data_IF_628278777842
#
_entry.id   IF_628278777842
#
_cell.length_a   1.000
_cell.length_b   1.000
_cell.length_c   1.000
_cell.angle_alpha   90.00
_cell.angle_beta   90.00
_cell.angle_gamma   90.00
#
_symmetry.space_group_name_H-M   'P 1'
#
loop_
_entity.id
_entity.type
_entity.pdbx_description
1 polymer ?
#
# COMPACT_ATOMS: atom_id res chain seq x y z
N UNK A 1 -44.55 17.96 26.50
CA UNK A 1 -43.75 18.80 25.49
C UNK A 1 -42.14 18.68 25.93
N UNK A 2 -42.12 17.31 25.15
CA UNK A 2 -40.73 16.83 24.99
C UNK A 2 -39.77 17.42 24.55
N UNK A 3 -38.76 18.18 25.13
CA UNK A 3 -37.59 18.52 24.04
C UNK A 3 -36.78 17.72 22.97
N UNK A 4 -36.62 18.29 21.88
CA UNK A 4 -35.60 17.73 21.13
C UNK A 4 -34.69 16.82 21.74
N UNK A 5 -34.10 15.80 20.87
CA UNK A 5 -33.65 14.49 21.41
C UNK A 5 -32.37 15.25 21.14
N UNK A 6 -31.19 15.24 22.48
CA UNK A 6 -29.81 15.78 22.28
C UNK A 6 -29.18 15.09 21.28
N UNK A 7 -28.06 15.90 21.14
CA UNK A 7 -27.58 15.35 19.43
C UNK A 7 -26.62 14.02 20.23
N UNK A 8 -26.64 12.73 19.23
CA UNK A 8 -26.48 11.16 19.37
C UNK A 8 -24.93 11.93 19.90
N UNK A 9 -24.45 11.24 21.12
CA UNK A 9 -22.39 11.11 21.21
C UNK A 9 -22.32 9.54 20.17
N UNK A 10 -21.83 9.97 18.88
CA UNK A 10 -21.12 9.22 18.95
C UNK A 10 -19.90 8.05 19.49
N UNK A 11 -20.38 6.89 19.96
CA UNK A 11 -19.96 6.11 20.62
C UNK A 11 -18.23 5.71 20.05
N UNK A 12 -18.48 6.02 18.66
CA UNK A 12 -16.54 5.86 17.58
C UNK A 12 -15.92 7.42 18.54
N UNK A 13 -16.33 8.03 19.28
CA UNK A 13 -15.69 9.71 19.54
C UNK A 13 -14.74 8.98 20.53
N UNK A 14 -15.03 8.09 21.68
CA UNK A 14 -14.33 8.13 22.80
C UNK A 14 -13.33 7.21 22.41
N UNK A 15 -12.64 6.93 21.87
CA UNK A 15 -11.60 5.52 21.03
C UNK A 15 -10.20 6.20 20.76
N UNK A 16 -10.91 7.80 19.65
CA UNK A 16 -9.42 8.00 18.50
C UNK A 16 -9.03 9.03 19.26
N UNK A 17 -7.44 9.23 19.09
CA UNK A 17 -6.92 9.67 19.73
C UNK A 17 -7.27 11.05 18.68
N UNK A 18 -6.86 12.46 19.75
CA UNK A 18 -6.99 13.82 19.63
C UNK A 18 -5.55 14.19 18.72
N UNK A 19 -5.38 14.45 17.64
CA UNK A 19 -4.39 14.39 16.85
C UNK A 19 -3.38 15.63 17.67
N UNK A 20 -1.94 15.50 17.12
CA UNK A 20 -1.05 16.17 17.53
C UNK A 20 -0.83 17.64 17.25
N UNK A 21 -1.11 18.71 18.05
CA UNK A 21 -1.68 20.02 17.58
C UNK A 21 0.55 20.67 17.61
N UNK A 22 1.17 19.70 18.03
CA UNK A 22 2.73 20.26 17.79
C UNK A 22 3.44 19.40 17.28
N UNK A 23 4.80 19.49 16.58
CA UNK A 23 5.94 18.50 16.30
C UNK A 23 6.11 17.83 17.26
N UNK A 24 6.34 18.56 18.51
CA UNK A 24 6.67 17.67 19.61
C UNK A 24 5.95 16.82 20.11
N UNK A 25 4.56 16.72 20.16
CA UNK A 25 3.89 16.00 20.11
C UNK A 25 3.33 14.22 19.26
N UNK A 26 4.22 14.35 18.25
CA UNK A 26 4.60 13.59 17.15
C UNK A 26 4.95 12.28 17.54
N UNK A 27 5.92 12.18 18.90
CA UNK A 27 6.58 10.66 18.83
C UNK A 27 5.66 10.34 19.92
N UNK A 28 4.89 10.48 20.58
CA UNK A 28 3.70 10.25 21.82
C UNK A 28 2.87 9.32 21.11
N UNK A 29 1.79 10.55 19.86
CA UNK A 29 0.94 10.09 19.22
C UNK A 29 1.42 8.95 18.47
N UNK A 30 2.65 8.69 17.48
CA UNK A 30 3.21 7.86 16.78
C UNK A 30 3.00 6.45 17.73
N UNK A 31 3.59 6.85 19.24
CA UNK A 31 3.37 5.17 20.19
C UNK A 31 2.50 4.60 20.34
N UNK A 32 1.70 5.87 20.15
CA UNK A 32 -0.08 5.35 20.71
C UNK A 32 -0.65 4.56 19.30
N UNK A 33 -0.41 5.62 18.16
CA UNK A 33 -1.15 4.99 17.14
C UNK A 33 -0.43 3.17 16.70
N UNK A 34 0.63 3.19 16.62
CA UNK A 34 1.56 2.30 16.92
C UNK A 34 0.90 1.32 17.58
N UNK A 35 0.70 1.14 19.11
CA UNK A 35 0.62 0.61 20.03
C UNK A 35 -1.05 -0.73 19.91
N UNK A 36 -1.66 0.65 19.40
CA UNK A 36 -3.35 0.37 18.46
C UNK A 36 -3.35 -0.49 17.51
N UNK A 37 -2.36 -0.55 16.33
CA UNK A 37 -2.40 -0.98 15.32
C UNK A 37 -1.52 -2.48 15.59
N UNK A 38 -0.58 -2.36 16.53
CA UNK A 38 0.65 -3.91 16.93
C UNK A 38 -0.40 -4.70 17.30
N UNK A 39 -1.61 -4.51 18.83
CA UNK A 39 -2.66 -4.90 19.29
C UNK A 39 -3.47 -5.67 18.04
N UNK A 40 -3.81 -4.58 17.61
CA UNK A 40 -5.10 -5.70 16.21
C UNK A 40 -4.22 -6.58 14.83
N UNK A 41 -2.74 -6.26 14.63
CA UNK A 41 -2.11 -7.10 13.83
C UNK A 41 -1.63 -8.10 14.80
N UNK A 42 -1.10 -8.32 16.45
CA UNK A 42 -1.15 -9.17 16.98
C UNK A 42 -2.63 -10.46 17.06
N UNK A 43 -4.04 -9.59 16.70
CA UNK A 43 -5.16 -10.56 17.01
C UNK A 43 -5.34 -11.15 15.56
N UNK A 44 -5.06 -10.38 14.80
CA UNK A 44 -5.41 -10.91 13.31
C UNK A 44 -4.28 -11.90 13.22
N UNK A 45 -2.85 -11.82 13.33
CA UNK A 45 -2.29 -13.22 13.81
C UNK A 45 -2.71 -14.25 14.57
N UNK A 46 -2.88 -14.04 15.82
CA UNK A 46 -3.74 -15.32 16.42
C UNK A 46 -4.71 -15.82 15.47
N UNK A 47 -5.61 -15.08 15.18
CA UNK A 47 -6.74 -15.52 14.45
C UNK A 47 -6.48 -16.31 13.20
N UNK A 48 -5.48 -16.30 12.27
CA UNK A 48 -5.02 -16.50 11.22
C UNK A 48 -4.51 -18.00 11.93
N UNK A 49 -3.04 -17.71 12.95
CA UNK A 49 -2.72 -18.91 13.77
C UNK A 49 -3.96 -20.23 14.15
N UNK A 50 -4.93 -19.82 14.71
CA UNK A 50 -6.25 -20.15 14.84
C UNK A 50 -6.61 -21.30 13.97
N UNK A 51 -6.71 -20.50 12.90
CA UNK A 51 -7.30 -21.18 11.53
C UNK A 51 -6.08 -22.14 11.10
N UNK A 52 -4.99 -21.66 10.60
CA UNK A 52 -3.91 -22.89 10.32
C UNK A 52 -2.48 -22.19 10.12
N UNK A 53 -1.47 -22.25 10.84
CA UNK A 53 -0.21 -21.56 11.46
C UNK A 53 0.49 -21.53 9.81
N UNK A 54 0.71 -22.68 9.61
CA UNK A 54 1.41 -22.80 7.94
C UNK A 54 1.00 -21.53 6.93
N UNK A 55 -0.09 -21.06 7.28
CA UNK A 55 -0.19 -19.53 6.45
C UNK A 55 0.70 -19.33 6.70
N UNK A 56 0.44 -18.37 8.03
CA UNK A 56 1.72 -17.75 8.66
C UNK A 56 3.12 -17.85 8.34
N UNK A 57 3.30 -18.91 8.13
CA UNK A 57 4.92 -19.14 7.99
C UNK A 57 4.76 -19.68 6.35
N UNK A 58 4.52 -19.78 5.38
CA UNK A 58 3.88 -19.38 4.17
C UNK A 58 4.22 -17.99 3.78
N UNK A 59 3.25 -16.98 4.11
CA UNK A 59 3.99 -15.47 3.96
C UNK A 59 5.04 -15.61 4.48
N UNK A 60 5.51 -15.45 5.84
CA UNK A 60 6.69 -15.06 6.00
C UNK A 60 8.20 -15.61 5.13
N UNK A 61 8.18 -16.76 4.47
CA UNK A 61 9.01 -17.16 3.75
C UNK A 61 8.63 -16.52 2.21
N UNK A 62 7.57 -16.61 1.58
CA UNK A 62 7.25 -15.77 0.37
C UNK A 62 7.83 -14.12 0.52
N UNK A 63 7.44 -13.61 1.81
CA UNK A 63 7.83 -12.29 2.42
C UNK A 63 9.72 -11.93 2.16
N UNK A 64 10.18 -12.72 2.50
CA UNK A 64 11.47 -13.14 2.73
C UNK A 64 12.34 -13.10 1.19
N UNK A 65 11.41 -14.17 0.23
CA UNK A 65 11.84 -14.17 -0.82
C UNK A 65 11.90 -13.27 -2.20
N UNK A 66 10.39 -12.51 -1.76
CA UNK A 66 10.37 -11.32 -2.53
C UNK A 66 10.91 -10.43 -2.77
N UNK A 67 11.84 -10.36 -0.46
CA UNK A 67 12.77 -9.44 -0.66
C UNK A 67 13.99 -9.41 -1.41
N UNK A 68 14.71 -10.60 -1.75
CA UNK A 68 15.98 -11.09 -1.79
C UNK A 68 16.15 -11.29 -3.81
N UNK A 69 14.29 -11.56 -4.04
CA UNK A 69 15.22 -12.13 -5.39
C UNK A 69 15.39 -11.18 -6.62
N UNK A 70 14.84 -9.77 -6.04
CA UNK A 70 15.36 -8.36 -6.78
C UNK A 70 16.85 -8.13 -6.85
N UNK A 71 17.52 -8.18 -5.51
CA UNK A 71 18.84 -7.98 -5.91
C UNK A 71 19.80 -8.81 -6.63
N UNK A 72 19.36 -10.52 -6.12
CA UNK A 72 19.69 -11.72 -6.93
C UNK A 72 19.65 -11.20 -8.26
N UNK A 73 18.66 -10.88 -9.09
CA UNK A 73 18.36 -10.87 -10.23
C UNK A 73 19.40 -9.46 -10.83
N UNK A 74 19.52 -8.35 -9.94
CA UNK A 74 20.50 -7.42 -10.73
C UNK A 74 21.68 -7.72 -10.76
N UNK A 75 22.43 -8.54 -9.99
CA UNK A 75 23.92 -9.24 -9.52
C UNK A 75 23.88 -10.23 -10.69
N UNK A 76 22.76 -10.91 -10.81
CA UNK A 76 23.07 -11.97 -12.01
C UNK A 76 22.68 -10.88 -13.55
N UNK A 77 22.37 -9.73 -13.19
CA UNK A 77 22.47 -8.71 -14.73
C UNK A 77 23.52 -7.98 -15.14
N UNK A 78 24.22 -7.62 -14.04
CA UNK A 78 25.08 -6.96 -13.94
C UNK A 78 26.46 -8.31 -14.59
N UNK A 79 26.34 -9.58 -13.92
CA UNK A 79 27.65 -10.31 -14.79
C UNK A 79 26.99 -10.84 -16.38
N UNK A 80 25.86 -10.83 -16.67
CA UNK A 80 25.44 -11.23 -17.71
C UNK A 80 26.00 -10.01 -18.49
N UNK A 81 26.46 -8.65 -18.51
CA UNK A 81 26.45 -7.44 -18.83
C UNK A 81 28.38 -7.11 -19.16
N UNK A 82 28.50 -8.04 -18.14
CA UNK A 82 30.38 -7.44 -17.84
C UNK A 82 31.31 -8.30 -19.27
N UNK A 83 29.94 -10.19 -18.75
CA UNK A 83 30.65 -11.01 -20.17
C UNK A 83 30.43 -10.76 -21.60
N UNK A 84 29.13 -9.92 -21.81
CA UNK A 84 29.22 -9.21 -22.46
C UNK A 84 30.14 -8.15 -23.42
N UNK A 85 30.35 -7.16 -22.39
CA UNK A 85 31.49 -5.92 -22.59
C UNK A 85 32.81 -7.06 -23.63
N UNK A 86 33.07 -8.01 -22.27
CA UNK A 86 34.68 -8.58 -22.33
C UNK A 86 33.92 -9.46 -23.86
N UNK A 87 33.36 -9.79 -24.14
CA UNK A 87 33.30 -10.62 -25.02
C UNK A 87 33.27 -9.48 -26.70
N UNK A 88 32.73 -8.33 -26.59
CA UNK A 88 32.63 -7.34 -27.87
C UNK A 88 34.41 -6.79 -27.76
N UNK A 89 34.59 -6.82 -26.70
CA UNK A 89 36.07 -6.53 -26.28
C UNK A 89 37.68 -7.10 -26.97
N UNK A 90 36.98 -8.30 -27.24
CA UNK A 90 38.20 -9.98 -27.60
C UNK A 90 38.60 -10.90 -26.84
N UNK A 91 38.34 -10.32 -25.37
CA UNK A 91 39.41 -10.73 -24.29
C UNK A 91 38.45 -11.83 -23.95
N UNK A 92 37.80 -12.34 -25.01
CA UNK A 92 36.90 -14.01 -24.19
C UNK A 92 37.70 -15.49 -24.74
N UNK A 93 38.66 -15.77 -24.27
CA UNK A 93 39.74 -16.95 -24.66
C UNK A 93 38.31 -18.76 -24.22
N UNK A 94 37.38 -18.00 -23.58
CA UNK A 94 36.08 -19.04 -23.51
C UNK A 94 34.75 -18.81 -24.27
N UNK A 95 34.86 -18.27 -25.25
CA UNK A 95 34.05 -18.12 -26.15
C UNK A 95 32.46 -17.70 -25.84
N UNK A 96 31.72 -17.97 -26.77
CA UNK A 96 30.12 -17.82 -26.61
C UNK A 96 29.83 -18.60 -24.90
N UNK A 97 29.91 -19.66 -24.66
CA UNK A 97 29.58 -20.39 -23.95
C UNK A 97 28.88 -20.05 -22.76
N UNK A 98 30.28 -18.86 -22.27
CA UNK A 98 29.76 -18.43 -20.59
C UNK A 98 28.97 -17.27 -20.39
N UNK A 99 28.62 -16.74 -21.86
CA UNK A 99 27.59 -15.76 -22.02
C UNK A 99 26.18 -16.96 -22.44
N UNK A 100 26.11 -17.99 -22.89
CA UNK A 100 25.03 -18.69 -23.04
C UNK A 100 24.89 -19.37 -21.25
N UNK A 101 25.77 -19.93 -20.58
CA UNK A 101 25.43 -19.99 -19.36
C UNK A 101 24.51 -19.10 -18.46
N UNK A 102 25.36 -17.80 -18.62
CA UNK A 102 24.86 -16.65 -17.55
C UNK A 102 22.99 -16.37 -18.12
N UNK A 103 22.88 -16.46 -19.64
CA UNK A 103 21.76 -16.15 -20.20
C UNK A 103 20.50 -17.40 -19.59
N UNK A 104 20.91 -18.47 -19.77
CA UNK A 104 20.84 -20.08 -19.06
C UNK A 104 20.02 -19.36 -17.55
N UNK A 105 21.05 -19.01 -16.96
CA UNK A 105 20.68 -18.49 -15.25
C UNK A 105 19.89 -17.41 -15.50
N UNK A 106 19.93 -16.60 -15.80
CA UNK A 106 19.20 -15.18 -16.29
C UNK A 106 17.87 -15.77 -16.45
N UNK A 107 17.32 -16.58 -17.39
CA UNK A 107 16.25 -17.56 -17.79
C UNK A 107 15.48 -17.87 -17.22
N UNK A 108 16.51 -18.91 -16.38
CA UNK A 108 16.09 -20.02 -15.06
C UNK A 108 15.81 -19.19 -13.82
N UNK A 109 16.34 -18.42 -13.42
CA UNK A 109 15.81 -17.38 -12.34
C UNK A 109 14.89 -16.45 -12.54
N UNK A 110 14.64 -16.42 -13.85
CA UNK A 110 13.37 -15.04 -14.17
C UNK A 110 11.90 -16.13 -14.17
N UNK A 111 12.02 -17.46 -14.61
CA UNK A 111 11.26 -18.37 -14.55
C UNK A 111 10.92 -18.78 -13.26
N UNK A 112 11.73 -19.29 -12.15
CA UNK A 112 11.31 -19.16 -10.96
C UNK A 112 10.87 -18.03 -10.48
N UNK A 113 11.45 -17.08 -10.13
CA UNK A 113 10.65 -15.90 -9.81
C UNK A 113 9.49 -15.33 -10.27
N UNK A 114 8.88 -16.26 -11.36
CA UNK A 114 7.52 -15.70 -11.60
C UNK A 114 6.76 -17.24 -11.55
N UNK A 115 7.35 -18.36 -11.29
CA UNK A 115 6.52 -19.52 -10.43
C UNK A 115 6.66 -18.86 -8.80
N UNK A 116 7.61 -18.87 -8.22
CA UNK A 116 7.04 -18.35 -6.39
C UNK A 116 6.30 -17.08 -6.89
N UNK A 117 6.34 -16.33 -7.28
CA UNK A 117 5.33 -14.98 -7.23
C UNK A 117 4.03 -15.74 -7.36
N UNK A 118 3.56 -16.81 -8.79
CA UNK A 118 1.92 -17.40 -9.12
C UNK A 118 1.85 -18.12 -7.62
N UNK A 119 2.86 -18.82 -7.29
CA UNK A 119 2.16 -19.87 -6.32
C UNK A 119 1.79 -18.95 -5.05
N UNK A 120 2.68 -17.81 -4.82
CA UNK A 120 2.17 -16.90 -3.62
C UNK A 120 0.30 -16.32 -3.82
N UNK A 121 0.30 -15.82 -5.18
CA UNK A 121 -0.83 -15.37 -5.56
C UNK A 121 -2.17 -16.07 -5.18
N UNK A 122 -1.74 -17.80 -5.52
CA UNK A 122 -2.65 -18.40 -5.56
C UNK A 122 -3.06 -18.97 -4.10
N UNK A 123 -1.61 -19.13 -3.34
CA UNK A 123 -1.79 -19.58 -2.07
C UNK A 123 -2.41 -18.71 -1.10
N UNK A 124 -2.23 -17.50 -0.83
CA UNK A 124 -2.64 -16.04 -0.25
C UNK A 124 -4.24 -16.39 -1.04
N UNK A 125 -4.39 -16.63 -2.03
CA UNK A 125 -5.89 -16.56 -1.94
C UNK A 125 -6.80 -17.72 -1.45
N UNK A 126 -6.40 -18.89 -1.09
CA UNK A 126 -6.83 -20.19 -0.89
C UNK A 126 -6.42 -19.67 0.95
N UNK A 127 -6.16 -18.49 1.08
CA UNK A 127 -5.56 -18.65 2.39
C UNK A 127 -6.81 -17.53 3.18
N UNK A 128 -6.82 -16.65 2.44
CA UNK A 128 -7.61 -15.99 2.06
C UNK A 128 -9.36 -16.47 2.40
N UNK A 129 -9.96 -17.49 1.46
CA UNK A 129 -10.90 -18.11 2.02
C UNK A 129 -10.79 -18.74 3.41
N UNK A 130 -10.12 -19.80 3.37
CA UNK A 130 -9.94 -20.47 5.29
C UNK A 130 -10.46 -19.47 5.87
N UNK A 131 -9.22 -18.47 6.10
CA UNK A 131 -9.51 -17.22 7.53
C UNK A 131 -11.35 -17.14 7.20
N UNK A 132 -11.00 -15.96 5.51
CA UNK A 132 -13.03 -16.15 6.21
C UNK A 132 -14.04 -16.93 6.24
N UNK A 133 -13.78 -18.23 6.16
CA UNK A 133 -14.50 -19.30 6.45
C UNK A 133 -14.87 -19.34 7.79
N UNK A 134 -13.75 -19.32 8.72
CA UNK A 134 -13.10 -19.15 9.93
C UNK A 134 -13.70 -18.52 10.52
N UNK A 135 -13.29 -16.83 9.91
CA UNK A 135 -14.19 -16.31 10.81
C UNK A 135 -16.06 -15.79 10.96
N UNK A 136 -16.22 -16.64 9.21
CA UNK A 136 -17.76 -16.39 9.20
C UNK A 136 -18.30 -16.98 10.09
N UNK A 137 -17.85 -18.81 10.47
CA UNK A 137 -17.69 -19.59 11.46
C UNK A 137 -18.44 -18.79 13.04
N UNK A 138 -17.41 -18.48 13.36
CA UNK A 138 -16.90 -17.84 14.50
C UNK A 138 -18.18 -16.46 14.85
N UNK A 139 -18.04 -16.04 13.65
CA UNK A 139 -19.33 -14.94 13.79
C UNK A 139 -20.83 -15.73 14.00
N UNK A 140 -20.59 -16.29 13.58
CA UNK A 140 -22.15 -17.23 13.36
C UNK A 140 -22.37 -18.05 14.59
N UNK A 141 -21.72 -18.84 15.47
CA UNK A 141 -21.12 -19.10 16.43
C UNK A 141 -21.65 -18.12 17.47
N UNK A 142 -21.64 -17.51 17.49
CA UNK A 142 -21.28 -16.16 18.24
C UNK A 142 -22.75 -15.40 18.34
N UNK A 143 -23.45 -15.28 17.37
CA UNK A 143 -24.61 -14.86 16.89
C UNK A 143 -25.90 -16.02 17.98
N UNK A 144 -25.34 -17.41 17.88
CA UNK A 144 -26.37 -18.33 18.07
C UNK A 144 -26.23 -18.27 19.64
N UNK A 145 -24.96 -17.72 19.94
CA UNK A 145 -25.06 -17.42 21.69
C UNK A 145 -26.11 -16.08 22.78
N UNK A 146 -26.33 -15.24 21.58
CA UNK A 146 -26.75 -14.11 21.54
C UNK A 146 -28.14 -14.12 21.99
N UNK A 147 -28.81 -13.11 23.01
CA UNK A 147 -30.55 -13.04 22.96
C UNK A 147 -31.00 -12.45 21.66
N UNK A 148 -32.16 -12.91 21.61
CA UNK A 148 -33.11 -12.46 20.67
C UNK A 148 -33.24 -10.76 20.36
N UNK A 149 -33.35 -10.41 21.70
CA UNK A 149 -33.46 -9.07 22.45
C UNK A 149 -32.54 -8.16 22.22
N UNK A 150 -31.29 -8.56 21.75
CA UNK A 150 -29.90 -8.08 21.08
C UNK A 150 -30.04 -7.64 19.47
N UNK A 151 -30.93 -8.77 18.86
CA UNK A 151 -31.18 -8.16 17.14
C UNK A 151 -31.97 -7.33 17.23
N UNK A 152 -32.69 -6.73 17.81
CA UNK A 152 -33.58 -5.54 17.81
C UNK A 152 -33.09 -4.37 18.32
N UNK A 153 -32.12 -4.50 18.53
CA UNK A 153 -30.84 -3.08 18.77
C UNK A 153 -30.29 -2.80 17.56
N UNK A 154 -30.42 -1.52 16.99
CA UNK A 154 -29.74 -1.06 15.83
C UNK A 154 -28.26 -1.33 15.94
N UNK A 155 -27.97 -1.00 16.69
CA UNK A 155 -26.40 -0.63 17.20
C UNK A 155 -25.70 -1.96 17.08
N UNK A 156 -25.97 -2.90 17.61
CA UNK A 156 -26.00 -4.46 17.32
C UNK A 156 -25.48 -5.01 16.06
N UNK A 157 -26.98 -4.75 15.34
CA UNK A 157 -27.11 -5.22 13.96
C UNK A 157 -26.21 -4.58 13.32
N UNK A 158 -25.62 -3.01 13.54
CA UNK A 158 -24.68 -2.41 12.66
C UNK A 158 -23.39 -3.08 12.75
N UNK A 159 -23.10 -3.71 13.99
CA UNK A 159 -21.92 -4.16 14.77
C UNK A 159 -21.73 -5.77 13.81
N UNK A 160 -23.07 -5.77 13.89
CA UNK A 160 -22.95 -7.82 13.35
C UNK A 160 -22.60 -7.91 11.30
N UNK A 161 -23.48 -6.74 11.11
CA UNK A 161 -23.26 -6.34 9.16
C UNK A 161 -22.12 -6.48 9.14
N UNK A 162 -21.34 -5.31 9.86
CA UNK A 162 -20.10 -4.72 9.65
C UNK A 162 -18.70 -5.76 9.89
N UNK A 163 -19.16 -6.51 10.97
CA UNK A 163 -18.32 -7.52 10.87
C UNK A 163 -18.17 -8.73 10.19
N UNK A 164 -19.46 -8.84 9.31
CA UNK A 164 -19.42 -9.88 8.05
C UNK A 164 -19.31 -9.66 7.27
N UNK A 165 -19.52 -8.25 6.66
CA UNK A 165 -18.70 -7.61 5.54
C UNK A 165 -17.20 -7.33 5.51
N UNK A 166 -16.68 -7.16 6.41
CA UNK A 166 -15.38 -6.82 6.92
C UNK A 166 -14.56 -8.30 7.15
N UNK A 167 -15.17 -9.62 7.66
CA UNK A 167 -14.82 -10.58 8.11
C UNK A 167 -13.83 -11.76 6.61
N UNK A 168 -14.19 -10.93 5.62
CA UNK A 168 -14.14 -11.54 4.58
C UNK A 168 -12.71 -11.43 3.62
N UNK A 169 -12.15 -10.45 3.80
CA UNK A 169 -10.76 -9.32 2.88
C UNK A 169 -10.13 -8.47 3.79
N UNK A 170 -10.25 -7.90 5.25
CA UNK A 170 -9.61 -7.27 5.55
C UNK A 170 -8.58 -7.57 6.57
N UNK A 171 -8.55 -9.09 7.40
CA UNK A 171 -7.27 -9.73 7.98
C UNK A 171 -6.62 -10.21 6.96
N UNK A 172 -6.54 -10.66 5.66
CA UNK A 172 -5.45 -11.35 5.05
C UNK A 172 -4.83 -10.00 4.11
N UNK A 173 -5.74 -9.02 3.72
CA UNK A 173 -4.97 -7.67 3.11
C UNK A 173 -4.24 -6.91 4.20
N UNK A 174 -4.73 -6.92 5.55
CA UNK A 174 -3.85 -6.42 6.61
C UNK A 174 -2.47 -7.28 7.01
N UNK A 175 -2.54 -8.16 6.81
CA UNK A 175 -1.34 -9.38 6.27
C UNK A 175 -0.31 -9.29 5.72
N UNK A 176 -0.94 -9.43 4.41
CA UNK A 176 -0.02 -9.35 3.17
C UNK A 176 0.22 -8.00 3.05
N UNK A 177 -0.53 -6.61 3.44
CA UNK A 177 0.41 -5.51 3.51
C UNK A 177 1.13 -5.61 4.01
N UNK A 178 1.35 -5.89 5.35
CA UNK A 178 2.12 -6.19 6.40
C UNK A 178 3.50 -6.95 5.78
N UNK A 179 3.37 -8.05 4.93
CA UNK A 179 4.77 -8.46 4.83
C UNK A 179 4.83 -8.22 3.63
N UNK A 180 4.39 -7.23 2.83
CA UNK A 180 4.99 -6.64 1.54
C UNK A 180 5.70 -5.89 2.02
N UNK A 181 5.22 -5.07 3.49
CA UNK A 181 6.27 -4.20 3.88
C UNK A 181 7.37 -4.83 4.08
N UNK A 182 7.61 -5.59 4.92
CA UNK A 182 9.07 -6.72 5.23
C UNK A 182 9.50 -6.80 3.96
N UNK A 183 9.04 -7.06 2.80
CA UNK A 183 9.60 -7.68 2.02
C UNK A 183 10.69 -6.39 1.45
N UNK A 184 10.05 -5.60 0.87
CA UNK A 184 10.23 -3.95 1.03
C UNK A 184 11.19 -3.43 2.04
N UNK A 185 11.00 -3.71 2.88
CA UNK A 185 12.04 -2.97 3.75
C UNK A 185 13.65 -4.02 3.53
N UNK A 186 13.51 -5.56 3.27
CA UNK A 186 14.36 -6.53 2.98
C UNK A 186 14.69 -5.58 2.12
N UNK A 187 14.50 -5.79 0.58
CA UNK A 187 14.70 -5.47 -0.47
C UNK A 187 15.51 -4.30 -0.66
N UNK A 188 15.07 -3.14 -0.08
CA UNK A 188 15.63 -1.46 0.24
C UNK A 188 16.66 -2.21 0.86
N UNK A 189 17.10 -2.34 2.19
CA UNK A 189 18.35 -3.05 2.71
C UNK A 189 19.30 -3.64 1.76
N UNK A 190 19.24 -4.45 1.22
CA UNK A 190 19.70 -5.25 0.45
C UNK A 190 20.12 -4.27 -0.58
N UNK A 191 19.68 -3.09 -1.19
CA UNK A 191 20.35 -2.40 -2.25
C UNK A 191 21.23 -1.45 -1.37
N UNK A 192 20.61 -0.67 -0.88
CA UNK A 192 21.76 -0.34 0.04
C UNK A 192 22.98 -0.63 0.46
N UNK A 193 22.90 -1.88 1.27
CA UNK A 193 24.08 -2.21 1.04
C UNK A 193 25.24 -2.21 -0.22
N UNK A 194 24.54 -2.95 -1.15
CA UNK A 194 25.33 -2.82 -2.43
C UNK A 194 25.69 -1.89 -3.27
N UNK A 195 25.06 -0.38 -3.37
CA UNK A 195 25.54 0.83 -3.11
C UNK A 195 26.74 1.34 -2.17
N UNK A 196 26.06 1.20 -1.12
CA UNK A 196 27.24 1.73 0.21
C UNK A 196 28.15 1.33 0.03
N UNK A 197 28.42 -0.03 -0.45
CA UNK A 197 29.84 -0.77 -0.70
C UNK A 197 31.06 0.10 -2.04
N UNK A 198 30.17 1.11 -2.35
CA UNK A 198 31.11 1.55 -3.62
C UNK A 198 30.77 3.26 -3.37
N UNK A 199 29.65 3.73 -3.02
CA UNK A 199 29.17 5.19 -2.51
C UNK A 199 28.14 5.36 -1.49
N UNK A 200 28.64 5.75 -0.41
CA UNK A 200 27.90 5.67 0.90
C UNK A 200 26.83 7.17 0.50
N UNK A 201 27.91 8.17 0.14
CA UNK A 201 27.00 9.41 -0.32
C UNK A 201 25.71 8.88 -0.78
N UNK A 202 25.43 8.61 -2.01
CA UNK A 202 24.34 8.06 -2.94
C UNK A 202 23.25 7.32 -2.22
N UNK A 203 23.32 6.53 -1.60
CA UNK A 203 22.34 5.70 -0.68
C UNK A 203 21.41 6.94 0.36
N UNK A 204 22.75 7.85 0.93
CA UNK A 204 22.10 8.59 1.75
C UNK A 204 21.57 9.93 0.86
N UNK A 205 21.54 10.20 -0.07
CA UNK A 205 21.47 11.26 -0.29
C UNK A 205 19.84 10.87 -1.42
N UNK A 206 19.48 9.92 -1.86
CA UNK A 206 17.96 9.32 -2.15
C UNK A 206 17.25 9.06 -0.87
N UNK A 207 17.48 8.83 0.29
CA UNK A 207 16.22 8.67 1.32
C UNK A 207 16.52 10.04 1.74
N UNK A 208 17.08 10.59 1.84
CA UNK A 208 16.98 12.25 1.96
C UNK A 208 15.75 12.95 0.99
N UNK A 209 15.94 12.58 -0.69
CA UNK A 209 15.37 13.09 -1.00
C UNK A 209 13.63 12.19 -1.32
N UNK A 210 13.61 11.30 -0.68
CA UNK A 210 11.98 10.69 -0.99
C UNK A 210 11.59 11.23 0.64
N UNK A 211 12.61 11.81 1.35
CA UNK A 211 11.71 12.63 2.52
C UNK A 211 10.38 13.21 2.86
N UNK A 212 10.88 14.48 1.71
CA UNK A 212 9.75 15.64 1.66
C UNK A 212 8.59 14.72 0.77
N UNK A 213 8.85 13.95 0.01
CA UNK A 213 7.71 12.97 -0.95
C UNK A 213 7.03 13.09 0.55
N UNK A 214 6.94 11.92 1.36
CA UNK A 214 6.42 11.07 2.01
C UNK A 214 5.66 12.39 3.39
N UNK A 215 6.40 13.34 3.63
CA UNK A 215 5.76 14.35 4.31
C UNK A 215 4.63 15.34 3.57
N UNK A 216 4.66 15.45 2.34
CA UNK A 216 3.71 15.99 1.73
C UNK A 216 2.90 15.13 1.54
N UNK A 217 2.96 13.49 1.22
CA UNK A 217 1.69 12.45 1.27
C UNK A 217 1.13 12.57 2.42
N UNK A 218 1.76 12.32 3.68
CA UNK A 218 1.30 12.30 4.69
C UNK A 218 0.17 13.90 5.23
N UNK A 219 0.60 14.85 4.88
CA UNK A 219 -0.46 16.04 5.01
C UNK A 219 -1.66 16.12 4.28
N UNK A 220 -1.29 15.49 3.05
CA UNK A 220 -2.73 16.01 1.96
C UNK A 220 -3.27 14.57 2.19
N UNK A 221 -3.28 13.21 2.75
CA UNK A 221 -3.44 12.48 3.05
C UNK A 221 -4.32 12.51 4.34
N UNK A 222 -4.01 13.58 5.47
CA UNK A 222 -4.58 14.14 6.62
C UNK A 222 -5.47 15.02 6.32
N UNK A 223 -4.98 16.19 5.02
CA UNK A 223 -6.64 17.15 4.31
C UNK A 223 -7.73 16.32 3.87
N UNK A 224 -7.20 15.19 3.33
CA UNK A 224 -8.17 14.45 2.74
C UNK A 224 -9.50 13.43 3.47
N UNK A 225 -8.62 13.44 4.43
CA UNK A 225 -9.47 12.32 5.56
C UNK A 225 -9.96 13.50 5.99
N UNK A 226 -9.73 14.87 6.53
CA UNK A 226 -10.38 15.98 7.22
C UNK A 226 -11.41 16.20 6.11
N UNK A 227 -11.48 16.43 5.02
CA UNK A 227 -11.99 16.63 3.69
C UNK A 227 -13.49 15.96 4.03
N UNK A 228 -12.83 14.59 3.77
CA UNK A 228 -14.22 13.86 3.89
C UNK A 228 -14.73 13.80 5.02
N UNK A 229 -14.51 13.57 6.04
CA UNK A 229 -15.26 13.70 6.95
C UNK A 229 -16.33 14.88 7.66
N UNK A 230 -15.61 16.37 7.07
CA UNK A 230 -15.97 17.18 6.86
C UNK A 230 -17.48 17.50 6.41
N UNK A 231 -17.28 17.06 5.00
CA UNK A 231 -18.13 16.62 3.57
C UNK A 231 -19.01 15.53 3.73
N UNK A 232 -19.46 15.08 4.92
CA UNK A 232 -20.19 13.64 4.97
C UNK A 232 -21.85 13.98 4.87
N UNK A 233 -21.65 14.87 5.11
CA UNK A 233 -23.56 15.82 5.04
C UNK A 233 -23.52 15.26 2.90
N UNK A 234 -22.75 15.73 2.34
CA UNK A 234 -22.98 16.23 1.22
C UNK A 234 -22.66 14.48 0.65
N UNK A 235 -21.70 13.90 1.09
CA UNK A 235 -22.27 12.52 0.67
C UNK A 235 -23.12 11.63 0.61
N UNK A 236 -24.32 11.78 1.92
CA UNK A 236 -24.77 11.24 2.81
C UNK A 236 -26.33 11.60 1.43
N UNK A 237 -26.25 12.86 1.28
CA UNK A 237 -27.24 13.39 0.15
C UNK A 237 -27.05 13.28 -1.56
N UNK A 238 -25.79 12.82 -1.53
CA UNK A 238 -25.91 11.77 -2.74
C UNK A 238 -26.20 10.64 -2.59
N UNK A 239 -26.16 10.04 -1.36
CA UNK A 239 -26.07 8.18 -1.71
C UNK A 239 -27.89 8.62 -1.24
N UNK A 240 -28.35 9.61 -1.00
CA UNK A 240 -30.06 9.98 -0.77
C UNK A 240 -30.80 9.81 -1.97
N UNK A 241 -30.22 10.56 -2.67
CA UNK A 241 -30.57 11.14 -4.41
C UNK A 241 -30.43 9.55 -5.07
N UNK A 242 -29.76 9.08 -5.13
CA UNK A 242 -29.38 7.80 -5.82
C UNK A 242 -30.23 6.95 -5.06
N UNK A 243 -30.26 6.39 -3.83
CA UNK A 243 -31.01 5.75 -3.53
C UNK A 243 -32.56 5.74 -3.62
N UNK A 244 -33.06 7.07 -3.94
CA UNK A 244 -34.22 7.11 -4.18
C UNK A 244 -34.57 6.33 -5.49
N UNK A 245 -33.92 6.98 -6.28
CA UNK A 245 -33.69 6.28 -8.15
C UNK A 245 -33.69 5.12 -8.35
N UNK A 246 -32.93 4.03 -7.57
CA UNK A 246 -32.21 2.89 -8.05
C UNK A 246 -33.10 1.81 -6.87
N UNK A 247 -34.09 2.38 -5.65
CA UNK A 247 -34.84 1.97 -4.75
C UNK A 247 -35.80 1.05 -5.53
N UNK A 248 -36.12 -0.27 -5.12
CA UNK A 248 -37.48 -0.89 -6.06
C UNK A 248 -39.04 -0.53 -5.39
N UNK A 249 -38.68 -0.05 -4.63
CA UNK A 249 -40.22 0.88 -3.38
C UNK A 249 -40.73 2.10 -4.21
N UNK A 250 -38.97 2.67 -3.90
CA UNK A 250 -39.18 4.15 -4.39
C UNK A 250 -39.11 4.53 -5.78
N UNK A 251 -38.80 4.15 -6.65
CA UNK A 251 -39.04 4.24 -7.96
C UNK A 251 -40.41 4.77 -8.86
N UNK A 252 -41.10 3.82 -8.40
CA UNK A 252 -42.55 3.95 -8.53
C UNK A 252 -43.00 5.12 -8.11
N UNK A 253 -43.28 5.96 -7.11
CA UNK A 253 -43.39 7.08 -6.52
C UNK A 253 -42.33 8.63 -7.63
N UNK A 254 -41.38 7.93 -7.63
CA UNK A 254 -40.31 8.79 -8.49
C UNK A 254 -40.66 9.16 -10.05
N UNK A 255 -41.22 8.11 -10.43
CA UNK A 255 -41.64 8.10 -12.07
C UNK A 255 -43.35 8.39 -12.19
N UNK A 256 -44.31 8.07 -11.28
CA UNK A 256 -45.36 8.42 -11.00
C UNK A 256 -45.41 10.24 -10.82
N UNK A 257 -44.62 10.73 -10.37
CA UNK A 257 -44.31 12.08 -10.03
C UNK A 257 -43.45 12.83 -11.03
N UNK A 258 -43.11 12.18 -11.98
CA UNK A 258 -41.75 12.86 -12.73
C UNK A 258 -40.54 13.24 -12.36
N UNK A 259 -40.05 13.14 -10.78
CA UNK A 259 -39.13 13.52 -10.47
C UNK A 259 -37.46 13.17 -10.67
N UNK A 260 -37.83 12.38 -11.67
CA UNK A 260 -36.24 11.85 -12.06
C UNK A 260 -35.05 12.79 -12.63
N UNK A 261 -35.09 13.84 -13.16
CA UNK A 261 -34.45 14.76 -13.60
C UNK A 261 -33.98 15.66 -12.67
N UNK A 262 -35.05 16.42 -11.56
CA UNK A 262 -34.88 17.13 -10.57
C UNK A 262 -33.91 16.27 -9.57
N UNK A 263 -34.20 14.82 -9.03
CA UNK A 263 -33.23 14.53 -8.32
C UNK A 263 -31.86 14.08 -9.08
N UNK A 264 -32.06 13.86 -10.53
CA UNK A 264 -30.53 14.04 -10.94
C UNK A 264 -30.00 15.49 -10.59
N UNK A 265 -30.49 16.50 -11.03
CA UNK A 265 -30.16 17.82 -11.10
C UNK A 265 -29.81 17.92 -10.10
N UNK A 266 -30.65 17.89 -8.88
CA UNK A 266 -29.98 17.35 -6.88
C UNK A 266 -28.57 17.21 -6.64
N UNK A 267 -28.77 15.90 -7.27
CA UNK A 267 -27.09 15.28 -7.12
C UNK A 267 -26.14 15.81 -7.73
N UNK A 268 -26.05 16.19 -9.07
CA UNK A 268 -24.99 17.02 -9.80
C UNK A 268 -24.61 18.45 -9.22
N UNK A 269 -25.82 18.65 -8.50
CA UNK A 269 -25.75 20.09 -7.52
C UNK A 269 -24.52 19.88 -6.40
N UNK A 270 -24.72 18.79 -5.89
CA UNK A 270 -24.18 18.60 -4.77
C UNK A 270 -22.95 18.16 -4.76
N UNK A 271 -22.54 16.86 -6.08
CA UNK A 271 -21.51 16.46 -6.64
C UNK A 271 -20.43 17.77 -7.39
N UNK A 272 -21.30 18.93 -8.00
CA UNK A 272 -20.43 20.05 -7.82
C UNK A 272 -19.55 20.66 -7.53
N UNK A 273 -20.20 20.95 -5.80
CA UNK A 273 -19.61 21.38 -4.63
C UNK A 273 -18.76 20.82 -4.21
N UNK A 274 -18.98 19.34 -3.83
CA UNK A 274 -17.74 18.33 -3.11
C UNK A 274 -16.69 18.21 -4.28
N UNK A 275 -16.97 17.92 -5.44
CA UNK A 275 -15.91 17.90 -6.30
C UNK A 275 -14.98 18.96 -6.57
N UNK A 276 -15.29 20.55 -6.36
CA UNK A 276 -14.94 21.53 -6.78
C UNK A 276 -13.52 22.04 -5.39
N UNK A 277 -13.92 20.96 -4.41
CA UNK A 277 -13.17 21.40 -2.60
C UNK A 277 -12.20 19.82 -3.38
N UNK A 278 -12.80 18.72 -3.25
CA UNK A 278 -11.50 17.98 -3.62
C UNK A 278 -10.61 18.09 -4.91
N UNK A 279 -11.33 18.57 -5.82
CA UNK A 279 -10.26 18.95 -6.91
C UNK A 279 -9.10 19.73 -6.31
N UNK A 280 -9.04 20.81 -5.58
CA UNK A 280 -8.06 21.76 -4.75
C UNK A 280 -7.34 20.75 -4.37
N UNK A 281 -7.78 19.87 -3.47
CA UNK A 281 -6.49 19.19 -2.73
C UNK A 281 -5.96 18.15 -3.71
N UNK A 282 -6.42 17.39 -4.57
CA UNK A 282 -5.56 16.84 -5.62
C UNK A 282 -4.61 17.18 -6.39
N UNK A 283 -5.44 18.39 -6.75
CA UNK A 283 -4.38 19.36 -7.76
C UNK A 283 -3.25 19.76 -6.62
N UNK A 284 -3.19 20.27 -5.56
CA UNK A 284 -2.79 20.95 -4.70
C UNK A 284 -1.30 19.59 -4.21
N UNK A 285 -2.30 18.32 -4.03
CA UNK A 285 -1.24 17.31 -3.96
C UNK A 285 -0.07 16.54 -5.11
N UNK A 286 -0.66 17.11 -6.62
CA UNK A 286 -0.46 16.52 -7.84
C UNK A 286 0.90 17.54 -8.10
N UNK A 287 0.64 18.85 -7.55
CA UNK A 287 2.04 19.85 -8.10
C UNK A 287 2.86 19.17 -7.15
N UNK A 288 2.68 19.33 -5.97
CA UNK A 288 3.83 19.09 -4.92
C UNK A 288 4.49 18.16 -5.11
N UNK A 289 3.71 17.09 -5.52
CA UNK A 289 4.46 15.15 -5.73
C UNK A 289 5.32 15.69 -7.32
N UNK A 290 4.63 16.42 -8.64
CA UNK A 290 5.08 16.83 -9.77
C UNK A 290 6.43 17.38 -9.15
N UNK A 291 6.55 18.42 -8.53
CA UNK A 291 7.46 19.41 -8.18
C UNK A 291 8.88 18.66 -7.95
N UNK A 292 8.52 17.63 -7.07
CA UNK A 292 9.24 16.81 -5.89
C UNK A 292 10.04 15.58 -7.03
N UNK A 293 9.04 14.86 -7.45
CA UNK A 293 9.10 13.83 -8.16
C UNK A 293 10.52 14.91 -9.75
N UNK A 294 10.35 15.93 -9.91
CA UNK A 294 10.78 16.51 -10.78
C UNK A 294 12.59 16.24 -10.48
N UNK A 295 12.47 17.17 -8.96
CA UNK A 295 13.65 17.25 -8.26
C UNK A 295 14.57 16.21 -8.26
N UNK A 296 13.93 14.98 -7.96
CA UNK A 296 14.05 13.46 -7.78
C UNK A 296 15.18 13.10 -8.67
N UNK A 297 14.12 13.06 -10.14
CA UNK A 297 14.33 12.63 -11.23
C UNK A 297 15.77 14.00 -11.65
N UNK A 298 16.23 15.18 -11.95
CA UNK A 298 16.89 15.96 -11.92
C UNK A 298 18.37 15.13 -10.83
N UNK A 299 18.22 15.03 -10.15
CA UNK A 299 19.26 13.80 -8.75
C UNK A 299 19.59 13.04 -8.99
N UNK A 300 18.98 12.36 -9.59
CA UNK A 300 18.96 10.70 -10.05
C UNK A 300 19.71 10.59 -11.72
N UNK A 301 19.22 12.24 -12.23
CA UNK A 301 20.65 11.78 -13.84
C UNK A 301 21.75 12.23 -13.61
N UNK A 302 21.84 13.36 -12.13
CA UNK A 302 22.99 13.50 -11.99
C UNK A 302 23.75 12.56 -11.31
N UNK A 303 22.96 11.79 -10.08
CA UNK A 303 24.07 10.15 -9.75
C UNK A 303 24.34 9.07 -10.82
N UNK A 304 23.53 9.16 -12.17
CA UNK A 304 24.06 8.48 -13.06
C UNK A 304 25.25 8.97 -13.68
N UNK A 305 25.08 10.19 -14.31
CA UNK A 305 26.14 11.16 -14.68
C UNK A 305 27.68 10.91 -13.80
N UNK A 306 26.89 11.26 -12.30
CA UNK A 306 28.75 10.79 -11.93
C UNK A 306 29.55 9.18 -11.77
N UNK A 307 28.28 7.97 -11.89
CA UNK A 307 28.44 6.64 -12.08
C UNK A 307 29.31 6.20 -13.31
N UNK A 308 28.48 7.06 -14.12
CA UNK A 308 28.87 6.64 -15.88
C UNK A 308 30.38 7.30 -16.25
N UNK A 309 30.89 8.22 -15.18
CA UNK A 309 32.22 8.84 -15.40
C UNK A 309 32.75 8.07 -14.80
N UNK A 310 32.71 7.63 -13.55
CA UNK A 310 33.63 6.38 -12.62
C UNK A 310 33.74 5.10 -13.78
N UNK A 311 32.92 4.66 -14.36
CA UNK A 311 32.87 3.59 -15.49
C UNK A 311 34.10 4.17 -16.84
N UNK A 312 33.87 5.33 -17.25
CA UNK A 312 34.72 5.85 -18.08
C UNK A 312 36.34 6.13 -17.56
N UNK A 313 36.37 6.59 -16.60
CA UNK A 313 37.60 6.43 -15.69
C UNK A 313 38.26 5.17 -15.42
N UNK A 314 37.45 4.46 -15.61
CA UNK A 314 38.18 2.53 -15.69
C UNK A 314 38.05 2.58 -13.85
N UNK A 315 37.40 2.40 -13.23
CA UNK A 315 37.18 2.25 -11.65
C UNK A 315 36.09 1.28 -11.53
N UNK A 316 35.28 1.39 -12.55
CA UNK A 316 33.86 0.72 -12.62
C UNK A 316 33.80 -0.03 -13.59
N UNK A 317 33.08 -1.45 -13.82
CA UNK A 317 32.66 -2.12 -15.23
C UNK A 317 31.23 -1.86 -15.79
N UNK A 318 30.79 -1.47 -16.73
CA UNK A 318 29.54 -1.59 -17.62
C UNK A 318 28.10 -2.00 -16.55
N UNK A 319 28.81 -3.26 -16.31
CA UNK A 319 27.90 -3.85 -15.57
C UNK A 319 27.40 -3.11 -14.20
N UNK A 320 28.09 -2.99 -13.46
CA UNK A 320 28.71 -2.26 -11.93
C UNK A 320 27.15 -0.99 -12.42
N UNK A 321 27.26 -0.08 -13.39
CA UNK A 321 26.77 1.06 -13.56
C UNK A 321 25.25 0.62 -13.83
N UNK A 322 25.01 -0.84 -14.38
CA UNK A 322 23.57 -0.98 -14.33
C UNK A 322 23.19 -1.27 -12.84
N UNK A 323 24.01 -1.98 -12.31
CA UNK A 323 23.46 -2.83 -10.87
C UNK A 323 23.18 -1.39 -9.29
N UNK A 324 23.79 -0.20 -10.07
CA UNK A 324 24.03 0.69 -9.18
C UNK A 324 22.95 1.98 -9.60
N UNK A 325 22.26 2.22 -10.85
CA UNK A 325 21.00 2.94 -11.36
C UNK A 325 19.85 1.81 -10.85
N UNK A 326 19.83 0.77 -10.65
CA UNK A 326 19.22 -0.37 -10.46
C UNK A 326 18.48 -0.29 -9.66
N UNK A 327 20.08 0.12 -8.37
CA UNK A 327 19.54 -0.09 -7.23
C UNK A 327 19.23 1.22 -6.31
N UNK A 328 19.48 2.48 -6.83
CA UNK A 328 19.03 3.69 -6.99
C UNK A 328 17.38 3.67 -7.03
N UNK A 329 16.87 2.92 -8.71
CA UNK A 329 15.60 3.08 -8.97
C UNK A 329 14.61 2.18 -7.60
N UNK A 330 15.25 1.10 -7.16
CA UNK A 330 15.00 -0.12 -6.41
C UNK A 330 14.33 0.72 -4.92
N UNK A 331 15.64 1.19 -4.87
CA UNK A 331 15.56 2.41 -3.24
C UNK A 331 14.47 3.26 -3.44
N UNK A 332 14.46 4.27 -4.17
CA UNK A 332 13.34 5.12 -4.32
C UNK A 332 11.82 4.47 -4.58
N UNK A 333 11.72 3.36 -4.84
CA UNK A 333 10.49 2.84 -5.49
C UNK A 333 9.61 2.28 -4.03
N UNK A 334 10.86 1.50 -3.19
CA UNK A 334 10.60 1.08 -1.80
C UNK A 334 9.99 1.70 -0.81
N UNK A 335 10.82 3.19 -0.60
CA UNK A 335 10.41 4.36 0.03
C UNK A 335 9.20 4.56 -0.54
N UNK A 336 8.91 4.74 -1.39
CA UNK A 336 6.86 5.35 -2.36
C UNK A 336 6.69 4.03 -1.60
N UNK A 337 6.40 2.58 -1.60
CA UNK A 337 5.83 1.89 -1.22
C UNK A 337 5.49 2.07 0.51
N UNK A 338 6.46 2.14 1.05
CA UNK A 338 6.48 2.24 2.21
C UNK A 338 5.18 3.34 2.90
N UNK A 339 5.73 4.59 1.99
CA UNK A 339 4.59 5.69 2.43
C UNK A 339 3.10 5.21 1.62
N UNK A 340 3.42 5.10 0.86
CA UNK A 340 1.67 4.69 0.60
C UNK A 340 1.34 3.29 1.32
N UNK A 341 1.98 2.25 1.92
CA UNK A 341 1.38 1.46 2.74
C UNK A 341 0.99 1.74 4.62
N UNK A 342 1.85 2.67 4.71
CA UNK A 342 1.86 3.58 6.22
C UNK A 342 0.55 4.13 6.26
N UNK A 343 -0.18 4.81 4.99
CA UNK A 343 -1.11 5.77 4.98
C UNK A 343 -2.30 4.59 5.03
N UNK A 344 -2.70 3.40 4.24
CA UNK A 344 -3.05 2.67 4.25
C UNK A 344 -4.66 2.85 5.63
#
# INVERSE_FOLDING_TARGET
MDGPPGPMRDPRGATRLPPPKSLREVPGYLQKLLGGFFKRLFYIFRLVWETRPWILFFMCVMSVLSGVLPIVSALISKNLINALVAAAGGALEKGFSVILSLLALTFTFTFITRMITSVDAFVTRLAGELVTNHIRVKIMTKARELDLASFDRPEFYEKLENANQEAGRRPIQILSSSFHLISNVISMISFIAVLAAVSPWSSVIIIVLSLPSAIVNFIYRRKNVMYMRRRSKDRRQMDYFSGLMVNKDMVKEVRMLDLGDTLIAKFQEVFRRYFAGMRRLIFGEGAWNAGLSAVSTAVNCLLFLSIAYQVYEGALTVGDYTLYTGALNSIASAVAALISTTAG
#
